data_IF_521402207319
#
_entry.id   IF_521402207319
#
_cell.length_a   1.000
_cell.length_b   1.000
_cell.length_c   1.000
_cell.angle_alpha   90.00
_cell.angle_beta   90.00
_cell.angle_gamma   90.00
#
_symmetry.space_group_name_H-M   'P 1'
#
loop_
_entity.id
_entity.type
_entity.pdbx_description
1 polymer ?
#
# COMPACT_ATOMS: atom_id res chain seq x y z
N UNK A 1 -15.51 -7.60 -39.34
CA UNK A 1 -16.01 -6.80 -38.99
C UNK A 1 -15.36 -6.33 -37.46
N UNK A 2 -15.68 -7.27 -36.58
CA UNK A 2 -14.19 -7.31 -35.10
C UNK A 2 -12.77 -7.19 -35.15
N UNK A 3 -12.50 -7.62 -35.78
CA UNK A 3 -10.91 -8.08 -36.19
C UNK A 3 -10.44 -7.26 -36.19
N UNK A 4 -10.21 -6.04 -37.64
CA UNK A 4 -10.00 -4.56 -37.87
C UNK A 4 -10.51 -3.14 -36.54
N UNK A 5 -11.54 -3.89 -35.63
CA UNK A 5 -12.21 -2.98 -34.65
C UNK A 5 -10.65 -3.22 -33.45
N UNK A 6 -10.05 -4.32 -33.15
CA UNK A 6 -9.71 -4.99 -32.34
C UNK A 6 -8.16 -4.38 -32.73
N UNK A 7 -7.89 -4.82 -34.57
CA UNK A 7 -6.83 -4.00 -35.05
C UNK A 7 -6.61 -2.61 -34.39
N UNK A 8 -7.60 -1.83 -35.20
CA UNK A 8 -7.64 -0.30 -34.90
C UNK A 8 -7.43 0.06 -33.09
N UNK A 9 -7.76 -0.29 -32.72
CA UNK A 9 -8.23 -0.34 -30.84
C UNK A 9 -6.37 -0.18 -30.61
N UNK A 10 -5.66 -1.32 -30.90
CA UNK A 10 -4.41 -1.72 -30.05
C UNK A 10 -3.42 -0.66 -30.93
N UNK A 11 -3.72 -0.18 -32.18
CA UNK A 11 -2.84 0.71 -32.98
C UNK A 11 -3.03 2.18 -32.45
N UNK A 12 -4.36 2.51 -32.24
CA UNK A 12 -4.72 3.78 -31.39
C UNK A 12 -4.40 3.97 -30.20
N UNK A 13 -4.38 3.07 -29.08
CA UNK A 13 -3.63 2.52 -27.92
C UNK A 13 -1.98 3.06 -28.15
N UNK A 14 -1.05 2.09 -29.17
CA UNK A 14 -0.11 2.37 -29.03
C UNK A 14 0.67 3.66 -29.82
N UNK A 15 -0.25 4.11 -30.65
CA UNK A 15 0.29 5.70 -30.54
C UNK A 15 -0.07 6.69 -29.95
N UNK A 16 -1.05 6.61 -28.69
CA UNK A 16 -0.96 7.11 -28.34
C UNK A 16 -0.20 7.38 -26.65
N UNK A 17 0.66 6.01 -26.53
CA UNK A 17 1.51 5.86 -25.52
C UNK A 17 2.60 6.23 -25.46
N UNK A 18 2.83 7.71 -25.42
CA UNK A 18 4.20 8.69 -25.20
C UNK A 18 5.27 7.56 -24.41
N UNK A 19 6.26 6.79 -24.94
CA UNK A 19 7.35 6.26 -24.33
C UNK A 19 8.15 7.75 -24.65
N UNK A 20 8.04 7.68 -22.98
CA UNK A 20 9.07 8.87 -22.45
C UNK A 20 10.62 8.06 -22.59
N UNK A 21 11.28 8.21 -23.04
CA UNK A 21 12.72 7.91 -22.93
C UNK A 21 13.44 8.44 -21.40
N UNK A 22 14.48 7.08 -21.49
CA UNK A 22 15.04 6.65 -19.98
C UNK A 22 14.92 8.01 -18.64
N UNK A 23 15.49 9.28 -19.80
CA UNK A 23 16.27 10.43 -19.33
C UNK A 23 14.75 10.94 -18.74
N UNK A 24 13.54 11.17 -19.00
CA UNK A 24 12.16 11.84 -18.11
C UNK A 24 11.82 11.00 -16.69
N UNK A 25 12.66 9.74 -16.44
CA UNK A 25 12.29 8.96 -15.44
C UNK A 25 12.80 9.30 -13.84
N UNK A 26 13.85 10.27 -13.98
CA UNK A 26 14.93 10.99 -13.35
C UNK A 26 14.04 12.11 -12.59
N UNK A 27 13.10 12.63 -13.18
CA UNK A 27 12.49 13.84 -12.95
C UNK A 27 11.34 13.66 -12.21
N UNK A 28 10.97 12.54 -12.16
CA UNK A 28 9.49 12.18 -11.05
C UNK A 28 10.16 11.82 -10.10
N UNK A 29 11.14 12.55 -9.43
CA UNK A 29 11.46 12.09 -7.62
C UNK A 29 10.22 12.56 -7.36
N UNK A 30 9.51 12.13 -6.22
CA UNK A 30 8.21 12.28 -5.31
C UNK A 30 8.37 13.46 -4.72
N UNK A 31 8.71 14.50 -4.93
CA UNK A 31 8.88 16.08 -4.28
C UNK A 31 7.86 15.42 -2.79
N UNK A 32 8.65 15.08 -2.11
CA UNK A 32 8.00 15.06 -0.81
C UNK A 32 7.33 16.10 0.12
N UNK A 33 6.42 16.45 -0.26
CA UNK A 33 5.00 17.09 -0.13
C UNK A 33 5.26 17.02 1.71
N UNK A 34 5.60 17.43 2.52
CA UNK A 34 5.94 18.10 3.22
C UNK A 34 4.40 17.78 4.37
N UNK A 35 4.14 16.70 4.56
CA UNK A 35 2.71 16.21 5.15
C UNK A 35 2.78 17.20 6.66
N UNK A 36 2.51 18.09 6.62
CA UNK A 36 2.48 18.99 7.94
C UNK A 36 1.48 18.62 8.69
N UNK A 37 1.37 17.37 9.38
CA UNK A 37 0.72 16.91 10.73
C UNK A 37 0.30 18.13 11.66
N UNK A 38 -0.61 18.69 11.60
CA UNK A 38 -0.59 19.59 12.67
C UNK A 38 -1.50 18.66 14.12
N UNK A 39 -0.35 17.87 14.57
CA UNK A 39 -0.66 17.93 15.94
C UNK A 39 -0.95 18.73 16.81
N UNK A 40 -1.97 18.38 17.57
CA UNK A 40 -2.44 19.89 18.02
C UNK A 40 -1.36 19.43 19.65
N UNK A 41 -0.99 21.10 20.07
CA UNK A 41 -0.41 20.92 21.76
C UNK A 41 -0.20 19.94 22.44
N UNK A 42 0.63 20.43 23.35
CA UNK A 42 1.02 19.56 25.01
C UNK A 42 1.96 18.57 25.18
N UNK A 43 3.42 18.85 25.83
CA UNK A 43 3.56 18.20 26.68
C UNK A 43 3.69 17.05 27.20
N UNK A 44 3.47 15.76 26.66
CA UNK A 44 4.06 14.46 27.74
C UNK A 44 4.97 13.91 26.91
N UNK A 45 6.16 13.90 27.32
CA UNK A 45 7.01 13.01 27.24
C UNK A 45 7.02 11.50 27.37
N UNK A 46 5.80 11.00 27.30
CA UNK A 46 5.61 10.02 27.08
C UNK A 46 5.50 8.78 26.11
N UNK A 47 7.30 8.56 25.97
CA UNK A 47 7.49 7.42 25.20
C UNK A 47 6.83 5.93 25.02
N UNK A 48 6.81 5.97 23.71
CA UNK A 48 5.12 5.12 23.73
C UNK A 48 5.94 3.59 24.46
N UNK A 49 5.08 3.19 24.71
CA UNK A 49 4.98 1.93 25.99
C UNK A 49 5.32 1.16 24.88
N UNK A 50 6.20 0.61 24.52
CA UNK A 50 6.77 -0.84 23.66
C UNK A 50 5.95 -2.10 24.33
N UNK A 51 4.85 -3.07 23.91
CA UNK A 51 4.73 -4.03 24.56
C UNK A 51 5.74 -5.01 24.21
N UNK A 52 5.72 -5.84 25.92
CA UNK A 52 6.69 -6.49 25.53
C UNK A 52 6.60 -7.76 25.03
N UNK A 53 5.32 -8.03 24.87
CA UNK A 53 4.74 -9.60 24.28
C UNK A 53 4.95 -9.24 22.60
N UNK A 54 4.83 -10.46 22.07
CA UNK A 54 4.52 -10.25 20.36
C UNK A 54 3.38 -10.36 20.26
N UNK A 55 3.01 -9.49 19.32
CA UNK A 55 2.00 -9.23 18.73
C UNK A 55 1.30 -10.40 17.71
N UNK A 56 0.19 -11.03 18.08
CA UNK A 56 -0.44 -12.39 17.40
C UNK A 56 -0.68 -11.82 16.11
N UNK A 57 -0.11 -12.66 14.84
CA UNK A 57 -0.48 -11.72 13.87
C UNK A 57 -1.58 -12.90 13.82
N UNK A 58 -2.30 -12.13 12.17
CA UNK A 58 -4.26 -12.58 11.88
C UNK A 58 -3.88 -14.28 11.21
N UNK A 59 -3.01 -14.61 11.02
CA UNK A 59 -2.93 -16.10 10.42
C UNK A 59 -2.48 -17.13 11.36
N UNK A 60 -1.51 -16.40 12.66
CA UNK A 60 -1.42 -16.98 13.78
C UNK A 60 -2.11 -18.14 14.47
N UNK A 61 -1.57 -19.69 14.81
CA UNK A 61 -2.29 -19.98 15.81
C UNK A 61 -2.87 -19.12 17.40
N UNK A 62 -4.48 -19.45 17.40
CA UNK A 62 -5.15 -18.66 18.30
C UNK A 62 -4.65 -18.70 19.79
N UNK A 63 -4.52 -18.32 20.69
CA UNK A 63 -4.00 -17.96 21.85
C UNK A 63 -4.88 -19.04 23.19
N UNK A 64 -6.21 -18.80 22.63
CA UNK A 64 -7.00 -19.67 23.05
C UNK A 64 -7.10 -21.05 23.08
N UNK A 65 -6.14 -21.69 22.22
CA UNK A 65 -6.44 -23.11 22.41
C UNK A 65 -6.62 -23.93 21.49
N UNK A 66 -7.53 -22.97 20.94
CA UNK A 66 -8.49 -23.95 19.44
C UNK A 66 -8.18 -24.48 18.74
N UNK A 67 -6.79 -24.35 18.34
CA UNK A 67 -5.96 -25.07 17.22
C UNK A 67 -6.39 -24.02 15.84
N UNK A 68 -7.12 -23.11 16.16
CA UNK A 68 -7.86 -22.43 14.65
C UNK A 68 -6.78 -21.51 14.27
N UNK A 69 -6.79 -20.87 13.10
CA UNK A 69 -5.82 -19.32 12.82
C UNK A 69 -6.92 -18.24 13.68
N UNK A 70 -5.88 -17.23 14.03
CA UNK A 70 -6.73 -16.06 14.91
C UNK A 70 -7.86 -15.50 14.33
N UNK A 71 -7.59 -14.92 13.01
CA UNK A 71 -8.50 -14.95 11.94
C UNK A 71 -10.04 -15.55 12.03
N UNK A 72 -9.66 -16.73 12.01
CA UNK A 72 -10.99 -17.68 12.44
C UNK A 72 -11.28 -17.74 13.63
N UNK A 73 -11.03 -17.16 14.91
CA UNK A 73 -11.34 -17.41 16.00
C UNK A 73 -11.63 -16.05 16.68
N UNK A 74 -10.44 -15.45 17.04
CA UNK A 74 -11.07 -14.46 17.67
C UNK A 74 -10.48 -13.22 17.05
N UNK A 75 -10.29 -13.06 16.27
CA UNK A 75 -9.88 -12.26 15.21
C UNK A 75 -10.36 -11.69 13.72
N UNK A 76 -12.03 -11.77 13.57
CA UNK A 76 -13.10 -11.76 12.90
C UNK A 76 -12.53 -10.67 12.07
#
# INVERSE_FOLDING_TARGET
MMDEQVKTDVICKLYRVQVTREEQVEEMQPKAQSMQFLHGSEEAEAAPVKRVDDKVGRNDPCPCGSGKKYKKCHGQ
#
